data_IF_104408575583
#
_entry.id   IF_104408575583
#
_cell.length_a   1.000
_cell.length_b   1.000
_cell.length_c   1.000
_cell.angle_alpha   90.00
_cell.angle_beta   90.00
_cell.angle_gamma   90.00
#
_symmetry.space_group_name_H-M   'P 1'
#
loop_
_entity.id
_entity.type
_entity.pdbx_description
1 polymer ?
#
# COMPACT_ATOMS: atom_id res chain seq x y z
N UNK A 1 16.88 -54.72 77.34
CA UNK A 1 15.61 -54.75 76.39
C UNK A 1 15.33 -53.38 75.61
N UNK A 2 14.59 -52.50 76.28
CA UNK A 2 13.51 -51.40 76.30
C UNK A 2 14.88 -50.34 75.17
N UNK A 3 15.71 -50.13 75.40
CA UNK A 3 16.57 -48.77 74.80
C UNK A 3 16.81 -48.97 73.11
N UNK A 4 16.97 -50.40 72.60
CA UNK A 4 16.99 -50.71 71.58
C UNK A 4 15.52 -51.04 70.63
N UNK A 5 14.32 -51.23 71.29
CA UNK A 5 13.44 -50.67 70.47
C UNK A 5 13.35 -49.38 70.32
N UNK A 6 13.39 -48.63 71.06
CA UNK A 6 13.11 -47.30 70.98
C UNK A 6 14.03 -46.15 69.88
N UNK A 7 15.39 -47.32 69.58
CA UNK A 7 16.44 -46.56 68.67
C UNK A 7 15.57 -47.09 66.90
N UNK A 8 14.98 -48.10 66.78
CA UNK A 8 14.71 -48.68 65.63
C UNK A 8 13.09 -48.12 65.23
N UNK A 9 12.49 -47.71 65.95
CA UNK A 9 11.16 -47.23 65.81
C UNK A 9 11.34 -45.83 65.24
N UNK A 10 12.74 -45.28 66.07
CA UNK A 10 13.20 -44.11 65.61
C UNK A 10 13.56 -43.80 64.31
N UNK A 11 14.21 -44.46 63.76
CA UNK A 11 14.89 -44.39 62.71
C UNK A 11 13.77 -44.89 61.28
N UNK A 12 12.95 -45.96 62.05
CA UNK A 12 12.13 -46.51 60.65
C UNK A 12 11.09 -45.33 60.70
N UNK A 13 10.73 -44.61 61.57
CA UNK A 13 10.04 -42.52 61.42
C UNK A 13 10.92 -41.93 60.71
N UNK A 14 11.99 -41.93 60.56
CA UNK A 14 12.53 -41.15 59.81
C UNK A 14 12.93 -41.20 58.22
N UNK A 15 13.03 -42.29 58.27
CA UNK A 15 13.33 -43.13 56.61
C UNK A 15 11.88 -43.01 55.84
N UNK A 16 10.73 -43.33 56.87
CA UNK A 16 9.63 -43.15 56.09
C UNK A 16 9.12 -41.82 55.87
N UNK A 17 9.09 -40.76 57.04
CA UNK A 17 8.88 -39.18 56.43
C UNK A 17 9.34 -38.78 55.65
N UNK A 18 11.22 -39.02 55.15
CA UNK A 18 11.80 -38.65 54.57
C UNK A 18 11.75 -39.22 52.72
N UNK A 19 10.90 -40.47 52.66
CA UNK A 19 10.49 -41.39 51.75
C UNK A 19 9.12 -40.72 50.96
N UNK A 20 8.00 -40.47 51.60
CA UNK A 20 7.22 -39.55 51.95
C UNK A 20 6.94 -38.00 51.53
N UNK A 21 8.83 -37.43 51.38
CA UNK A 21 9.10 -35.78 51.51
C UNK A 21 9.30 -35.86 49.99
N UNK A 22 10.43 -36.64 49.66
CA UNK A 22 10.49 -36.88 48.47
C UNK A 22 9.38 -37.62 47.27
N UNK A 23 8.97 -37.73 47.14
CA UNK A 23 7.24 -38.69 46.83
C UNK A 23 6.46 -37.09 46.44
N UNK A 24 6.23 -36.62 47.36
CA UNK A 24 5.38 -35.04 47.24
C UNK A 24 6.17 -34.11 46.71
N UNK A 25 7.27 -34.19 46.49
CA UNK A 25 8.33 -33.13 45.72
C UNK A 25 8.26 -33.70 44.15
N UNK A 26 7.99 -34.87 44.23
CA UNK A 26 8.37 -35.56 42.62
C UNK A 26 6.85 -34.97 42.15
N UNK A 27 6.14 -35.21 42.96
CA UNK A 27 4.34 -34.71 42.37
C UNK A 27 4.54 -33.49 41.91
N UNK A 28 4.86 -32.80 42.79
CA UNK A 28 4.82 -31.12 42.79
C UNK A 28 5.76 -30.58 41.45
N UNK A 29 6.65 -31.02 41.20
CA UNK A 29 7.35 -30.71 39.80
C UNK A 29 6.90 -31.28 38.62
N UNK A 30 6.16 -32.36 38.65
CA UNK A 30 5.18 -33.07 37.52
C UNK A 30 4.37 -31.83 37.19
N UNK A 31 3.41 -31.39 38.23
CA UNK A 31 2.35 -30.27 37.88
C UNK A 31 2.85 -29.28 37.71
N UNK A 32 4.18 -28.85 38.36
CA UNK A 32 4.44 -27.68 37.57
C UNK A 32 4.98 -27.56 36.43
N UNK A 33 5.29 -28.60 36.01
CA UNK A 33 5.75 -29.00 34.64
C UNK A 33 4.48 -28.51 33.39
N UNK A 34 3.27 -29.68 33.56
CA UNK A 34 1.92 -29.95 33.17
C UNK A 34 1.15 -28.30 33.41
N UNK A 35 1.20 -27.64 33.99
CA UNK A 35 1.02 -26.25 34.15
C UNK A 35 1.85 -25.36 33.35
N UNK A 36 2.99 -25.40 33.01
CA UNK A 36 3.63 -24.56 32.33
C UNK A 36 3.55 -24.62 30.60
N UNK A 37 3.65 -25.64 30.29
CA UNK A 37 3.12 -26.77 29.34
C UNK A 37 1.72 -26.53 28.58
N UNK A 38 0.63 -26.37 29.52
CA UNK A 38 -0.96 -26.11 29.67
C UNK A 38 -0.87 -24.64 29.11
N UNK A 39 -0.25 -23.91 29.90
CA UNK A 39 0.10 -22.31 29.63
C UNK A 39 0.42 -21.91 28.39
N UNK A 40 1.84 -22.64 27.80
CA UNK A 40 2.21 -22.32 26.22
C UNK A 40 1.42 -22.71 25.03
N UNK A 41 -0.10 -23.63 25.84
CA UNK A 41 -0.54 -23.78 24.34
C UNK A 41 -1.93 -23.28 23.83
N UNK A 42 -2.19 -22.05 25.26
CA UNK A 42 -2.73 -20.87 24.77
C UNK A 42 -2.68 -20.44 23.08
N UNK A 43 -3.14 -21.66 22.29
CA UNK A 43 -3.56 -20.88 21.16
C UNK A 43 -4.19 -19.38 21.02
N UNK A 44 -3.45 -18.88 20.83
CA UNK A 44 -3.87 -17.50 20.46
C UNK A 44 -4.52 -17.64 19.55
N UNK A 45 -5.87 -17.66 19.37
CA UNK A 45 -7.10 -17.70 18.14
C UNK A 45 -6.07 -16.82 16.99
N UNK A 46 -6.10 -17.56 16.21
CA UNK A 46 -5.61 -16.82 14.93
C UNK A 46 -7.03 -16.08 14.77
N UNK A 47 -6.34 -14.52 15.07
CA UNK A 47 -7.06 -13.35 14.44
C UNK A 47 -7.66 -13.62 12.97
N UNK A 48 -8.20 -14.08 13.13
CA UNK A 48 -9.58 -14.13 11.62
C UNK A 48 -9.34 -12.57 11.06
N UNK A 49 -7.70 -12.92 10.30
CA UNK A 49 -7.50 -11.37 9.50
C UNK A 49 -8.50 -10.86 8.91
N UNK A 50 -9.77 -10.33 9.28
CA UNK A 50 -10.36 -9.88 8.93
C UNK A 50 -10.22 -9.05 7.76
N UNK A 51 -10.46 -9.50 6.35
CA UNK A 51 -10.05 -9.05 4.90
C UNK A 51 -10.15 -7.66 4.79
N UNK A 52 -8.94 -6.76 5.12
CA UNK A 52 -8.58 -5.56 4.61
C UNK A 52 -9.41 -4.91 3.95
N UNK A 53 -10.18 -3.77 4.46
CA UNK A 53 -11.21 -2.71 3.54
C UNK A 53 -10.43 -2.29 2.87
N UNK A 54 -10.59 -2.46 1.62
CA UNK A 54 -10.61 -2.20 0.60
C UNK A 54 -10.97 -0.87 -0.44
N UNK A 55 -10.84 0.22 -0.44
CA UNK A 55 -10.96 1.13 -0.74
C UNK A 55 -10.96 2.11 -2.12
N UNK A 56 -11.55 2.60 -3.11
CA UNK A 56 -10.93 3.23 -4.45
C UNK A 56 -11.82 4.05 -4.97
N UNK A 57 -10.99 5.61 -5.02
CA UNK A 57 -11.44 6.91 -5.43
C UNK A 57 -10.86 6.71 -6.70
N UNK A 58 -11.97 6.98 -7.98
CA UNK A 58 -11.22 7.41 -9.41
C UNK A 58 -11.76 8.06 -9.45
N UNK A 59 -11.22 9.35 -9.96
CA UNK A 59 -11.45 10.69 -10.52
C UNK A 59 -10.96 10.52 -12.45
N UNK A 60 -11.44 10.81 -13.26
CA UNK A 60 -11.27 10.75 -14.78
C UNK A 60 -11.86 12.19 -15.08
N UNK A 61 -10.84 13.07 -15.52
CA UNK A 61 -10.94 14.16 -15.63
C UNK A 61 -11.24 14.90 -17.43
N UNK A 62 -11.92 14.91 -18.38
CA UNK A 62 -11.87 15.21 -19.58
C UNK A 62 -12.43 16.51 -20.50
N UNK A 63 -13.31 17.03 -19.49
CA UNK A 63 -14.13 17.98 -20.53
C UNK A 63 -14.17 19.04 -19.33
N UNK A 64 -12.70 19.81 -20.29
CA UNK A 64 -11.91 20.97 -19.36
C UNK A 64 -12.45 22.34 -20.63
N UNK A 65 -13.84 23.37 -20.33
CA UNK A 65 -14.17 24.11 -20.96
C UNK A 65 -13.14 25.20 -21.61
N UNK A 66 -12.24 25.76 -20.54
CA UNK A 66 -10.96 26.33 -20.72
C UNK A 66 -9.72 25.62 -21.05
N UNK A 67 -9.98 24.53 -21.47
CA UNK A 67 -8.83 24.02 -22.50
C UNK A 67 -9.31 24.03 -23.83
N UNK A 68 -7.98 23.80 -25.06
CA UNK A 68 -7.99 23.72 -26.14
C UNK A 68 -9.05 22.62 -27.09
N UNK A 69 -8.63 21.63 -25.98
CA UNK A 69 -8.76 20.28 -26.40
C UNK A 69 -9.23 19.79 -25.32
N UNK A 70 -10.28 18.80 -25.44
CA UNK A 70 -11.09 17.85 -24.96
C UNK A 70 -9.90 16.34 -24.39
N UNK A 71 -9.85 16.08 -23.22
CA UNK A 71 -9.27 14.52 -22.68
C UNK A 71 -10.39 13.77 -23.01
N UNK A 72 -10.22 12.80 -23.79
CA UNK A 72 -11.14 11.29 -24.09
C UNK A 72 -10.49 10.33 -22.67
N UNK A 73 -9.11 10.42 -22.58
CA UNK A 73 -8.42 9.00 -22.20
C UNK A 73 -8.74 8.84 -20.56
N UNK A 74 -8.91 10.27 -19.78
CA UNK A 74 -9.37 9.88 -18.62
C UNK A 74 -10.18 9.30 -18.03
N UNK A 75 -11.50 9.69 -18.99
CA UNK A 75 -12.65 8.91 -18.75
C UNK A 75 -13.00 7.48 -18.73
N UNK A 76 -12.30 6.90 -20.21
CA UNK A 76 -11.72 5.41 -20.13
C UNK A 76 -11.07 4.74 -19.28
N UNK A 77 -9.80 5.95 -18.81
CA UNK A 77 -9.12 5.32 -17.99
C UNK A 77 -9.64 5.20 -16.62
N UNK A 78 -10.49 6.30 -16.08
CA UNK A 78 -11.26 5.70 -14.84
C UNK A 78 -12.29 3.98 -14.62
N UNK A 79 -12.44 4.07 -16.51
CA UNK A 79 -13.70 2.88 -16.19
C UNK A 79 -13.01 1.72 -16.15
N UNK A 80 -12.10 1.95 -16.64
CA UNK A 80 -11.13 0.77 -16.85
C UNK A 80 -10.89 0.25 -15.42
N UNK A 81 -9.94 0.98 -14.83
CA UNK A 81 -9.87 0.90 -13.83
C UNK A 81 -10.29 0.90 -12.87
N UNK A 82 -11.67 1.17 -13.09
CA UNK A 82 -12.90 0.74 -12.08
C UNK A 82 -12.99 -0.69 -12.06
N UNK A 83 -13.54 -1.33 -13.16
CA UNK A 83 -13.33 -2.06 -12.98
C UNK A 83 -12.59 -3.32 -13.07
N UNK A 84 -11.22 -3.11 -13.22
CA UNK A 84 -10.05 -3.90 -12.30
C UNK A 84 -10.49 -3.75 -11.18
N UNK A 85 -9.90 -2.56 -10.54
CA UNK A 85 -10.29 -2.63 -9.32
C UNK A 85 -11.32 -3.17 -8.03
N UNK A 86 -12.46 -3.23 -8.73
CA UNK A 86 -14.15 -4.20 -8.46
C UNK A 86 -13.72 -5.94 -8.81
N UNK A 87 -13.22 -6.23 -9.61
CA UNK A 87 -12.67 -7.53 -9.89
C UNK A 87 -11.38 -7.90 -8.76
N UNK A 88 -10.65 -6.65 -8.33
CA UNK A 88 -9.71 -7.19 -7.31
C UNK A 88 -9.96 -6.85 -5.70
N UNK A 89 -11.15 -6.90 -5.37
CA UNK A 89 -12.21 -6.96 -4.17
C UNK A 89 -12.18 -5.07 -3.68
N UNK A 90 -11.63 -4.01 -3.90
CA UNK A 90 -12.35 -2.69 -3.78
C UNK A 90 -13.36 -2.27 -4.31
N UNK A 91 -13.82 -1.71 -2.72
CA UNK A 91 -15.13 -0.99 -2.89
C UNK A 91 -15.15 0.81 -3.65
N UNK A 92 -15.60 0.54 -5.24
CA UNK A 92 -14.89 1.82 -5.76
C UNK A 92 -16.14 2.46 -6.04
N UNK A 93 -15.61 4.03 -5.76
CA UNK A 93 -16.30 5.11 -5.97
C UNK A 93 -15.63 5.93 -6.79
N UNK A 94 -16.53 5.98 -8.43
CA UNK A 94 -16.35 6.83 -9.82
C UNK A 94 -16.78 8.29 -9.86
N UNK A 95 -15.44 9.16 -9.72
CA UNK A 95 -16.16 10.29 -10.36
C UNK A 95 -15.89 10.97 -11.92
N UNK A 96 -16.46 11.31 -12.53
CA UNK A 96 -16.34 11.57 -13.95
C UNK A 96 -16.53 13.14 -14.13
N UNK A 97 -15.30 13.92 -14.73
CA UNK A 97 -16.15 15.30 -15.17
C UNK A 97 -16.43 16.22 -13.80
N UNK A 98 -15.57 16.05 -12.93
CA UNK A 98 -15.85 16.30 -11.58
C UNK A 98 -15.44 17.69 -11.77
N UNK A 99 -16.39 18.54 -11.13
CA UNK A 99 -16.17 20.28 -10.50
C UNK A 99 -15.39 19.74 -8.84
N UNK A 100 -14.93 20.97 -8.96
CA UNK A 100 -14.39 21.43 -7.78
C UNK A 100 -15.05 20.67 -6.47
N UNK A 101 -16.58 21.12 -6.21
CA UNK A 101 -17.22 20.34 -5.11
C UNK A 101 -17.79 18.79 -5.29
N UNK A 102 -17.47 18.68 -6.08
CA UNK A 102 -17.40 17.18 -6.32
C UNK A 102 -16.78 16.46 -6.18
N UNK A 103 -15.80 16.55 -6.56
CA UNK A 103 -13.97 16.52 -5.92
C UNK A 103 -13.96 16.37 -4.67
N UNK A 104 -14.57 17.63 -3.68
CA UNK A 104 -14.56 17.99 -2.76
C UNK A 104 -15.53 16.74 -1.67
N UNK A 105 -16.47 16.62 -2.56
CA UNK A 105 -17.88 15.00 -1.89
C UNK A 105 -17.32 14.17 -2.10
N UNK A 106 -16.59 13.84 -3.36
CA UNK A 106 -16.07 12.18 -3.22
C UNK A 106 -14.58 12.23 -2.29
N UNK A 107 -13.94 12.88 -1.94
CA UNK A 107 -13.11 12.87 -0.79
C UNK A 107 -13.62 12.58 0.35
N UNK A 108 -14.85 13.23 1.06
CA UNK A 108 -15.29 13.61 2.31
C UNK A 108 -15.62 12.24 2.26
N UNK A 109 -16.84 11.63 1.39
CA UNK A 109 -17.38 10.08 1.04
C UNK A 109 -16.18 9.35 1.59
N UNK A 110 -15.32 9.17 0.45
CA UNK A 110 -13.75 8.13 0.65
C UNK A 110 -13.50 8.11 2.40
N UNK A 111 -13.26 9.53 2.89
CA UNK A 111 -13.05 9.50 4.53
C UNK A 111 -13.98 9.25 5.16
N UNK A 112 -15.13 9.39 5.16
CA UNK A 112 -16.08 8.91 5.96
C UNK A 112 -15.93 7.29 6.05
N UNK A 113 -15.42 6.23 4.92
CA UNK A 113 -15.50 4.91 4.58
C UNK A 113 -14.54 4.48 5.43
N UNK A 114 -13.63 4.97 5.70
CA UNK A 114 -11.65 4.71 5.91
C UNK A 114 -12.09 4.13 7.26
N UNK A 115 -11.73 3.42 7.89
CA UNK A 115 -11.07 2.70 9.07
C UNK A 115 -9.64 2.23 9.12
N UNK A 116 -9.30 1.83 10.02
CA UNK A 116 -7.82 1.54 10.94
C UNK A 116 -8.00 0.16 9.91
N UNK A 117 -6.84 -0.21 9.37
CA UNK A 117 -6.08 -1.12 8.31
C UNK A 117 -7.00 -1.07 7.00
N UNK A 118 -7.39 -0.16 6.56
CA UNK A 118 -8.12 -0.12 5.21
C UNK A 118 -6.76 0.40 4.27
N UNK A 119 -6.95 -0.25 3.21
CA UNK A 119 -6.54 -0.15 2.07
C UNK A 119 -6.73 0.92 1.03
N UNK A 120 -6.38 2.08 0.85
CA UNK A 120 -6.90 3.37 0.39
C UNK A 120 -5.68 2.84 -1.48
N UNK A 121 -7.29 3.02 -2.18
CA UNK A 121 -6.16 3.28 -3.57
C UNK A 121 -6.90 4.69 -4.40
N UNK A 122 -6.21 5.72 -4.46
CA UNK A 122 -6.60 7.33 -5.42
C UNK A 122 -5.81 7.02 -6.98
N UNK A 123 -6.99 7.33 -7.83
CA UNK A 123 -6.91 7.71 -8.77
C UNK A 123 -6.93 8.72 -9.87
N UNK A 124 -6.43 9.80 -10.18
CA UNK A 124 -6.52 11.00 -10.79
C UNK A 124 -6.29 11.04 -12.24
N UNK A 125 -7.19 11.11 -13.15
CA UNK A 125 -6.62 11.20 -14.68
C UNK A 125 -7.35 12.46 -15.35
N UNK A 126 -6.63 13.23 -16.01
CA UNK A 126 -6.78 14.66 -15.99
C UNK A 126 -5.67 15.98 -15.96
N UNK A 127 -6.01 16.47 -16.08
CA UNK A 127 -5.16 17.70 -16.06
C UNK A 127 -4.32 17.89 -14.75
N UNK A 128 -3.17 18.00 -14.63
CA UNK A 128 -2.32 18.11 -12.69
C UNK A 128 -1.63 19.49 -13.32
N UNK A 129 -1.62 20.17 -12.68
CA UNK A 129 -0.55 21.54 -12.52
C UNK A 129 0.27 21.82 -11.27
N UNK A 130 1.35 22.05 -10.89
CA UNK A 130 2.23 22.70 -10.41
C UNK A 130 2.23 23.69 -9.38
N UNK A 131 2.10 24.25 -8.62
CA UNK A 131 2.32 25.60 -8.04
C UNK A 131 3.20 25.18 -6.70
N UNK A 132 4.13 25.94 -6.89
CA UNK A 132 4.95 26.16 -5.04
C UNK A 132 5.56 24.98 -4.72
N UNK A 133 6.04 23.69 -5.55
CA UNK A 133 6.46 22.29 -5.51
C UNK A 133 5.22 21.51 -5.18
N UNK A 134 4.04 22.24 -4.91
CA UNK A 134 2.83 20.90 -4.84
C UNK A 134 2.39 20.34 -6.15
N UNK A 135 1.48 19.32 -6.34
CA UNK A 135 0.59 18.98 -7.26
C UNK A 135 -0.73 19.02 -6.96
N UNK A 136 -1.38 19.59 -8.14
CA UNK A 136 -2.85 20.47 -7.41
C UNK A 136 -3.47 19.31 -9.00
N UNK A 137 -4.78 18.54 -8.54
CA UNK A 137 -5.37 17.97 -9.40
C UNK A 137 -6.49 18.93 -9.92
N UNK A 138 -6.62 19.36 -11.01
CA UNK A 138 -7.64 20.54 -11.20
C UNK A 138 -9.18 19.80 -11.86
N UNK A 139 -10.34 20.34 -11.24
CA UNK A 139 -11.60 20.00 -11.64
C UNK A 139 -12.04 20.89 -13.13
N UNK A 140 -12.94 20.23 -13.40
CA UNK A 140 -13.58 20.84 -14.72
C UNK A 140 -13.82 22.22 -14.82
N UNK A 141 -13.97 22.36 -13.97
CA UNK A 141 -15.31 24.16 -13.50
C UNK A 141 -14.23 24.90 -13.16
N UNK A 142 -12.69 24.48 -12.92
CA UNK A 142 -11.73 25.89 -12.51
C UNK A 142 -11.40 27.22 -13.47
N UNK A 143 -11.29 27.99 -12.49
CA UNK A 143 -11.06 29.40 -13.66
C UNK A 143 -9.45 29.46 -13.21
N UNK A 144 -8.92 29.93 -14.01
CA UNK A 144 -7.34 29.99 -13.59
C UNK A 144 -6.52 30.81 -14.26
N UNK A 145 -6.42 31.92 -14.25
CA UNK A 145 -6.44 33.40 -14.62
C UNK A 145 -4.35 33.64 -14.62
N UNK A 146 -4.04 33.38 -13.15
CA UNK A 146 -2.21 33.07 -13.14
C UNK A 146 -1.90 32.08 -11.89
N UNK A 147 -0.93 31.62 -11.68
CA UNK A 147 -0.46 30.26 -11.29
C UNK A 147 -0.95 30.50 -9.48
N UNK A 148 -1.31 31.45 -8.96
CA UNK A 148 -1.80 31.80 -7.59
C UNK A 148 -3.08 31.07 -7.51
N UNK A 149 -4.17 30.94 -8.37
CA UNK A 149 -5.47 30.60 -9.08
C UNK A 149 -4.92 29.02 -8.43
N UNK A 150 -4.21 28.57 -9.20
CA UNK A 150 -4.28 27.11 -9.34
C UNK A 150 -4.34 26.59 -7.67
N UNK A 151 -4.05 27.04 -6.47
CA UNK A 151 -4.14 26.44 -5.59
C UNK A 151 -5.60 27.17 -4.41
N UNK A 152 -6.32 27.71 -5.52
CA UNK A 152 -7.35 28.25 -4.90
C UNK A 152 -8.63 27.45 -5.00
N UNK A 153 -8.24 26.95 -6.50
CA UNK A 153 -8.93 26.30 -7.66
C UNK A 153 -9.05 25.01 -7.69
N UNK A 154 -7.78 24.27 -7.73
CA UNK A 154 -7.24 22.86 -7.47
C UNK A 154 -7.49 22.33 -6.13
N UNK A 155 -7.25 21.12 -6.35
CA UNK A 155 -7.18 20.00 -4.98
C UNK A 155 -5.66 19.28 -4.94
N UNK A 156 -4.86 20.18 -3.77
CA UNK A 156 -3.51 19.44 -3.78
C UNK A 156 -3.59 18.30 -3.43
N UNK A 157 -3.05 17.06 -4.29
CA UNK A 157 -2.64 15.45 -3.94
C UNK A 157 -2.58 15.64 -2.21
N UNK A 158 -1.11 16.15 -1.88
CA UNK A 158 -0.53 15.62 -0.75
C UNK A 158 -1.46 16.09 0.37
N UNK A 159 -2.94 17.26 0.08
CA UNK A 159 -3.94 17.06 0.64
C UNK A 159 -4.49 16.22 1.37
N UNK A 160 -4.88 15.32 0.07
CA UNK A 160 -5.75 14.50 0.33
C UNK A 160 -5.18 12.99 0.45
N UNK A 161 -3.85 13.02 0.30
CA UNK A 161 -2.85 11.86 0.86
C UNK A 161 -2.98 12.13 2.00
N UNK A 162 -2.58 13.09 2.93
CA UNK A 162 -2.39 13.64 4.54
C UNK A 162 -3.68 13.42 5.01
N UNK A 163 -4.78 13.68 4.14
CA UNK A 163 -6.21 13.23 5.29
C UNK A 163 -6.75 12.06 5.02
N UNK A 164 -6.43 10.68 3.96
CA UNK A 164 -6.14 9.44 3.79
C UNK A 164 -5.44 9.20 5.12
N UNK A 165 -4.07 9.76 5.36
CA UNK A 165 -3.52 8.44 6.45
C UNK A 165 -4.08 8.90 7.56
N UNK A 166 -4.49 10.65 7.95
CA UNK A 166 -5.08 10.58 9.14
C UNK A 166 -6.20 9.85 9.74
N UNK A 167 -6.79 9.17 9.09
CA UNK A 167 -8.10 8.35 8.72
C UNK A 167 -7.66 7.30 9.53
N UNK A 168 -6.47 7.02 9.34
CA UNK A 168 -6.31 5.15 10.20
C UNK A 168 -5.90 4.00 8.63
N UNK A 169 -6.05 4.58 7.56
CA UNK A 169 -5.51 3.83 6.51
C UNK A 169 -4.29 2.81 6.63
N UNK A 170 -3.78 2.13 6.39
CA UNK A 170 -2.87 1.05 6.26
C UNK A 170 -1.73 1.25 5.59
N UNK A 171 -2.37 1.73 4.28
CA UNK A 171 -1.31 2.05 3.02
C UNK A 171 -2.18 2.68 1.97
N UNK A 172 -2.21 3.74 0.93
CA UNK A 172 -2.37 4.70 0.14
C UNK A 172 -1.87 4.14 -0.74
N UNK A 173 -2.39 3.72 -2.36
CA UNK A 173 -1.76 3.60 -3.14
C UNK A 173 -2.70 4.52 -4.01
N UNK A 174 -1.19 5.69 -4.47
CA UNK A 174 -1.70 6.91 -5.88
C UNK A 174 -1.38 6.72 -7.13
N UNK A 175 -1.91 6.95 -8.17
CA UNK A 175 -2.37 6.72 -9.58
C UNK A 175 -2.39 8.22 -9.99
N UNK A 176 -1.37 8.68 -10.35
CA UNK A 176 -1.28 10.22 -11.19
C UNK A 176 -0.95 10.49 -12.61
N UNK A 177 -2.52 10.09 -13.48
CA UNK A 177 -1.91 10.57 -14.72
C UNK A 177 -2.81 11.64 -15.03
N UNK A 178 -1.82 12.72 -14.76
CA UNK A 178 -1.72 14.00 -14.95
C UNK A 178 -0.42 14.82 -15.12
N UNK A 179 0.17 14.06 -15.53
CA UNK A 179 1.60 14.87 -16.01
C UNK A 179 1.69 15.80 -17.74
N UNK A 180 -0.14 16.22 -18.09
CA UNK A 180 0.33 16.79 -19.16
C UNK A 180 0.62 17.88 -19.26
N UNK A 181 0.78 18.63 -19.97
CA UNK A 181 0.90 20.25 -20.52
C UNK A 181 0.00 20.84 -19.91
N UNK A 182 0.34 21.89 -19.09
CA UNK A 182 -0.77 22.69 -18.46
C UNK A 182 -1.31 23.72 -19.30
N UNK A 183 -2.87 23.62 -19.58
CA UNK A 183 -3.56 24.37 -20.59
C UNK A 183 -3.10 26.11 -20.36
N UNK A 184 -2.97 25.96 -18.81
CA UNK A 184 -2.94 27.55 -18.55
C UNK A 184 -1.54 28.40 -18.87
N UNK A 185 -0.83 27.59 -18.92
CA UNK A 185 0.67 28.22 -19.12
C UNK A 185 1.09 28.91 -19.81
N UNK A 186 0.14 29.83 -20.96
CA UNK A 186 0.44 31.09 -21.29
C UNK A 186 -0.06 32.34 -20.44
N UNK A 187 -0.79 31.93 -19.35
CA UNK A 187 -1.47 32.66 -18.56
C UNK A 187 -0.05 32.90 -16.91
N UNK A 188 0.47 32.35 -17.05
CA UNK A 188 1.64 32.07 -16.20
C UNK A 188 2.90 33.10 -16.42
N UNK A 189 3.15 33.47 -15.58
CA UNK A 189 4.81 34.43 -15.86
C UNK A 189 5.79 33.27 -15.53
N UNK A 190 5.96 31.92 -14.84
CA UNK A 190 6.62 30.95 -14.60
C UNK A 190 6.08 30.16 -15.72
N UNK A 191 7.40 28.99 -16.26
CA UNK A 191 6.98 27.95 -16.98
C UNK A 191 6.88 27.00 -15.86
N UNK A 192 6.15 26.16 -16.21
CA UNK A 192 5.84 24.49 -15.02
C UNK A 192 5.15 23.85 -15.96
N UNK A 193 6.14 22.66 -16.16
CA UNK A 193 5.67 21.51 -17.14
C UNK A 193 5.89 20.13 -15.99
N UNK A 194 4.59 19.49 -16.56
CA UNK A 194 4.19 18.36 -15.67
C UNK A 194 4.20 18.05 -14.25
N UNK A 195 4.39 17.34 -13.26
CA UNK A 195 4.09 17.08 -11.68
C UNK A 195 5.30 17.55 -10.80
N UNK A 196 5.17 18.38 -10.16
CA UNK A 196 5.73 18.09 -9.08
C UNK A 196 6.34 16.53 -8.36
N UNK A 197 7.68 16.75 -7.83
CA UNK A 197 7.62 15.60 -6.80
C UNK A 197 6.33 15.55 -5.76
N UNK A 198 5.73 14.73 -5.49
CA UNK A 198 4.76 14.80 -4.59
C UNK A 198 5.24 13.78 -3.51
N UNK A 199 5.14 14.92 -2.14
CA UNK A 199 5.90 14.44 -0.68
C UNK A 199 4.47 13.61 -0.43
N UNK A 200 4.55 12.27 -0.09
CA UNK A 200 3.58 11.31 0.77
C UNK A 200 4.10 11.28 1.80
N UNK A 201 2.55 10.90 2.95
CA UNK A 201 2.65 10.81 4.25
C UNK A 201 3.20 9.53 4.01
N UNK A 202 3.95 8.98 4.90
CA UNK A 202 4.44 7.38 5.43
C UNK A 202 3.39 6.45 4.98
N UNK A 203 3.59 5.10 4.78
CA UNK A 203 2.93 4.15 4.50
C UNK A 203 2.21 4.69 2.97
N UNK A 204 2.35 5.67 2.30
CA UNK A 204 2.02 5.83 0.31
C UNK A 204 2.94 5.13 -0.15
N UNK A 205 2.29 5.00 -1.75
CA UNK A 205 2.91 4.11 -2.86
C UNK A 205 2.22 5.41 -4.28
N UNK A 206 2.84 5.62 -4.53
CA UNK A 206 2.91 6.97 -5.71
C UNK A 206 3.54 6.23 -6.96
N UNK A 207 2.69 6.28 -8.31
CA UNK A 207 3.21 6.36 -9.27
C UNK A 207 2.64 7.78 -10.12
N UNK A 208 3.17 8.80 -10.92
CA UNK A 208 2.84 9.46 -11.79
C UNK A 208 3.35 9.48 -13.40
N UNK A 209 2.92 9.60 -14.28
CA UNK A 209 2.72 9.35 -15.60
C UNK A 209 3.42 9.59 -15.82
N UNK A 210 4.56 10.87 -15.38
CA UNK A 210 5.86 10.81 -15.95
C UNK A 210 7.08 11.14 -14.61
N UNK A 211 8.04 11.58 -15.18
CA UNK A 211 9.63 11.86 -14.06
C UNK A 211 9.19 13.86 -13.58
N UNK A 212 8.97 13.77 -12.60
CA UNK A 212 8.53 15.63 -12.15
C UNK A 212 9.53 16.35 -13.29
N UNK A 213 8.73 17.21 -13.46
CA UNK A 213 8.74 18.55 -14.30
C UNK A 213 8.52 18.15 -15.71
N UNK A 214 8.35 16.80 -16.18
CA UNK A 214 8.00 16.00 -17.86
C UNK A 214 6.60 15.86 -18.04
N UNK A 215 6.73 15.92 -19.64
CA UNK A 215 4.72 16.24 -19.71
C UNK A 215 4.72 14.83 -20.29
N UNK A 216 3.82 13.91 -20.43
CA UNK A 216 3.57 12.90 -21.07
C UNK A 216 2.55 13.23 -21.78
N UNK A 217 3.04 13.10 -23.17
CA UNK A 217 1.72 13.49 -24.54
C UNK A 217 0.48 11.98 -24.78
N UNK A 218 -0.65 12.41 -24.61
CA UNK A 218 -1.86 11.60 -25.10
C UNK A 218 -1.52 11.04 -26.22
N UNK A 219 -1.98 9.39 -25.62
CA UNK A 219 -1.56 8.27 -27.06
C UNK A 219 -2.91 8.00 -27.81
N UNK A 220 -2.64 7.72 -28.94
CA UNK A 220 -4.11 7.56 -30.12
C UNK A 220 -4.52 6.11 -29.40
N UNK A 221 -4.69 5.53 -28.28
CA UNK A 221 -5.31 4.31 -28.10
C UNK A 221 -6.59 4.92 -27.04
N UNK A 222 -7.66 3.55 -26.55
CA UNK A 222 -8.33 4.12 -25.74
C UNK A 222 -8.02 4.51 -24.14
N UNK A 223 -7.41 4.38 -23.60
CA UNK A 223 -6.33 3.94 -22.88
C UNK A 223 -5.08 5.10 -22.92
N UNK A 224 -4.57 5.72 -21.81
CA UNK A 224 -3.44 6.11 -21.21
C UNK A 224 -2.41 4.95 -21.58
N UNK A 225 -1.15 5.72 -21.75
CA UNK A 225 -0.09 4.50 -22.05
C UNK A 225 0.17 3.81 -20.35
N UNK A 226 0.20 4.88 -19.27
CA UNK A 226 0.62 4.69 -17.78
C UNK A 226 -1.03 3.00 -17.70
N UNK A 227 -2.28 3.81 -17.92
CA UNK A 227 -3.00 3.06 -17.46
C UNK A 227 -3.26 1.49 -18.18
N UNK A 228 -2.85 1.57 -19.60
CA UNK A 228 -2.48 -0.07 -20.49
C UNK A 228 -1.46 -0.56 -19.95
N UNK A 229 -0.88 -0.30 -19.72
CA UNK A 229 0.37 -0.62 -18.94
C UNK A 229 0.17 -1.44 -17.58
N UNK A 230 -0.33 -0.39 -16.71
CA UNK A 230 -0.62 -0.62 -15.42
C UNK A 230 -1.48 -1.60 -15.47
N UNK A 231 -2.74 -1.78 -16.25
CA UNK A 231 -3.88 -3.11 -16.50
C UNK A 231 -3.61 -4.18 -16.60
N UNK A 232 -2.41 -4.31 -17.39
CA UNK A 232 -1.83 -5.34 -17.78
C UNK A 232 -0.63 -6.08 -16.67
N UNK A 233 -0.51 -5.18 -15.66
CA UNK A 233 0.25 -5.94 -14.31
C UNK A 233 -0.68 -5.96 -13.45
N UNK A 234 -1.81 -5.85 -13.19
CA UNK A 234 -2.43 -5.94 -12.22
C UNK A 234 -2.77 -7.39 -12.20
N UNK A 235 -2.83 -7.88 -12.67
CA UNK A 235 -3.31 -9.83 -12.77
C UNK A 235 -1.49 -10.37 -11.73
N UNK A 236 -0.21 -9.68 -11.91
CA UNK A 236 0.78 -10.35 -11.61
C UNK A 236 1.04 -10.35 -10.15
N UNK A 237 1.30 -11.75 -9.78
CA UNK A 237 1.49 -12.25 -8.14
C UNK A 237 2.45 -11.66 -7.52
N UNK A 238 2.87 -10.44 -7.52
CA UNK A 238 3.50 -9.13 -7.06
C UNK A 238 3.00 -8.63 -5.79
N UNK A 239 3.56 -7.50 -5.05
CA UNK A 239 3.35 -6.40 -4.38
C UNK A 239 3.01 -5.74 -5.12
N UNK A 240 2.38 -4.67 -4.85
CA UNK A 240 1.64 -3.51 -5.35
C UNK A 240 3.30 -2.41 -5.96
N UNK A 241 3.74 -2.45 -5.13
CA UNK A 241 5.17 -1.76 -5.36
C UNK A 241 6.15 -2.70 -6.52
N UNK A 242 5.92 -4.16 -6.43
CA UNK A 242 6.28 -4.55 -7.81
C UNK A 242 5.59 -4.22 -8.92
N UNK A 243 3.99 -4.32 -8.77
CA UNK A 243 3.19 -4.18 -10.05
C UNK A 243 3.51 -2.45 -10.48
N UNK A 244 3.34 -1.80 -9.60
CA UNK A 244 3.96 0.05 -10.60
C UNK A 244 5.31 0.06 -10.74
N UNK A 245 6.40 -0.64 -10.41
CA UNK A 245 7.64 -1.47 -11.11
C UNK A 245 7.43 -1.63 -12.34
N UNK A 246 7.02 -2.50 -12.47
CA UNK A 246 6.90 -3.09 -13.65
C UNK A 246 6.14 -2.58 -14.42
N UNK A 247 4.77 -1.71 -14.46
CA UNK A 247 4.04 -0.35 -15.21
C UNK A 247 5.58 0.26 -15.87
N UNK A 248 6.04 0.85 -14.49
CA UNK A 248 7.02 1.70 -14.92
C UNK A 248 7.66 1.35 -16.05
N UNK A 249 8.36 -0.09 -16.02
CA UNK A 249 9.35 -0.43 -17.12
C UNK A 249 8.45 -0.61 -18.06
N UNK A 250 7.42 -1.19 -18.17
CA UNK A 250 6.43 -1.45 -19.28
C UNK A 250 6.13 -0.07 -19.94
N UNK A 251 5.73 1.35 -19.67
CA UNK A 251 5.56 2.45 -20.07
C UNK A 251 7.00 2.77 -20.63
N UNK A 252 8.08 2.71 -20.36
CA UNK A 252 9.24 2.86 -21.17
C UNK A 252 9.74 2.64 -22.41
N UNK A 253 9.20 1.07 -22.42
CA UNK A 253 9.17 0.54 -23.57
C UNK A 253 8.21 0.87 -24.57
N UNK A 254 6.98 0.81 -24.14
CA UNK A 254 5.92 0.70 -25.11
C UNK A 254 6.18 2.22 -25.43
N UNK A 255 6.40 3.35 -24.90
CA UNK A 255 6.48 4.88 -25.44
C UNK A 255 7.72 5.00 -26.01
N UNK A 256 8.74 4.21 -26.24
CA UNK A 256 9.87 4.14 -27.00
C UNK A 256 10.62 5.27 -26.23
N UNK A 257 11.09 5.24 -25.13
CA UNK A 257 11.64 6.03 -24.04
C UNK A 257 10.71 7.61 -23.85
N UNK A 258 10.03 7.77 -24.35
CA UNK A 258 9.47 9.05 -24.78
C UNK A 258 8.51 9.56 -23.07
N UNK A 259 8.08 8.52 -22.08
CA UNK A 259 7.40 8.66 -20.94
C UNK A 259 8.24 7.66 -20.28
N UNK A 260 8.63 8.31 -18.85
CA UNK A 260 9.45 7.42 -17.82
C UNK A 260 8.42 7.98 -16.35
N UNK A 261 7.43 7.12 -15.93
CA UNK A 261 6.64 7.29 -14.69
C UNK A 261 7.15 7.33 -13.76
N UNK A 262 7.41 8.10 -12.43
CA UNK A 262 7.96 8.13 -11.46
C UNK A 262 7.22 6.97 -10.59
N UNK A 263 8.03 6.27 -9.52
CA UNK A 263 7.25 5.72 -8.30
C UNK A 263 8.40 6.32 -7.20
N UNK A 264 7.38 6.42 -6.11
CA UNK A 264 8.13 6.85 -4.70
C UNK A 264 7.22 5.92 -3.55
N UNK A 265 7.28 5.22 -3.03
CA UNK A 265 7.48 4.26 -2.20
C UNK A 265 7.51 4.96 -0.58
N UNK A 266 6.76 4.91 0.27
CA UNK A 266 7.19 5.06 1.87
C UNK A 266 6.57 4.12 2.49
N UNK A 267 6.29 2.63 1.88
CA UNK A 267 5.02 1.44 2.41
C UNK A 267 6.56 0.81 3.54
N UNK A 268 5.97 0.64 4.96
CA UNK A 268 6.66 -0.50 5.65
C UNK A 268 6.52 -1.92 5.38
N UNK A 269 5.40 -2.46 4.66
CA UNK A 269 4.58 -3.51 4.69
C UNK A 269 4.38 -4.06 3.03
N UNK A 270 4.53 -4.90 3.05
CA UNK A 270 3.88 -5.77 1.17
C UNK A 270 2.35 -5.48 1.48
N UNK A 271 2.14 -4.47 0.08
CA UNK A 271 0.44 -4.46 -0.13
C UNK A 271 0.04 -5.27 -1.32
N UNK A 272 -0.84 -5.85 -1.45
CA UNK A 272 -1.03 -6.25 -2.85
C UNK A 272 -2.95 -5.94 -3.38
N UNK A 273 -3.13 -5.94 -4.61
CA UNK A 273 -4.21 -5.43 -5.13
C UNK A 273 -5.20 -6.66 -5.03
N UNK A 274 -5.19 -7.67 -4.54
CA UNK A 274 -5.99 -8.91 -4.18
C UNK A 274 -5.97 -9.41 -3.40
N UNK A 275 -7.32 -9.60 -2.49
CA UNK A 275 -7.06 -9.69 -1.24
C UNK A 275 -6.88 -11.66 -0.98
N UNK A 276 -5.64 -11.52 -0.25
CA UNK A 276 -5.46 -13.54 0.00
C UNK A 276 -4.00 -14.00 -0.40
N UNK A 277 -3.23 -13.18 -0.59
CA UNK A 277 -1.66 -13.63 -1.44
C UNK A 277 -0.64 -13.55 -0.19
N UNK A 278 -1.45 -12.92 0.95
CA UNK A 278 0.02 -12.51 2.21
C UNK A 278 0.23 -14.02 2.75
N UNK A 279 -1.05 -15.10 2.58
CA UNK A 279 -0.66 -16.68 3.71
C UNK A 279 0.66 -17.01 2.31
N UNK A 280 0.60 -17.33 1.31
CA UNK A 280 1.35 -18.36 0.57
C UNK A 280 3.22 -17.41 0.29
N UNK A 281 3.22 -16.74 0.63
CA UNK A 281 4.77 -15.44 0.43
C UNK A 281 5.96 -15.40 1.85
N UNK A 282 5.28 -16.03 2.85
CA UNK A 282 5.38 -16.53 3.71
C UNK A 282 6.71 -17.79 3.85
N UNK A 283 6.48 -18.71 3.44
CA UNK A 283 6.91 -19.85 3.45
C UNK A 283 8.30 -20.21 2.52
N UNK A 284 8.48 -19.36 1.60
CA UNK A 284 9.39 -19.43 0.85
C UNK A 284 11.10 -18.86 0.65
N UNK A 285 11.23 -18.08 1.84
CA UNK A 285 12.36 -17.23 2.18
C UNK A 285 13.02 -17.75 3.28
N UNK A 286 12.82 -18.91 3.76
CA UNK A 286 14.13 -19.30 4.68
C UNK A 286 15.12 -21.03 4.17
N UNK A 287 15.88 -20.80 3.04
CA UNK A 287 16.42 -22.23 2.77
C UNK A 287 17.68 -21.61 3.55
N UNK A 288 18.32 -23.04 4.52
CA UNK A 288 19.67 -22.58 5.23
C UNK A 288 20.62 -22.46 4.00
N UNK A 289 21.64 -21.81 4.08
CA UNK A 289 22.76 -21.96 3.34
C UNK A 289 23.90 -22.79 4.28
N UNK A 290 23.72 -23.89 3.13
CA UNK A 290 24.50 -25.02 3.07
C UNK A 290 25.77 -25.20 2.42
N UNK A 291 27.11 -24.46 3.46
CA UNK A 291 28.23 -24.49 3.17
C UNK A 291 28.86 -26.13 2.66
N UNK A 292 28.76 -26.05 1.85
CA UNK A 292 29.23 -27.75 1.22
C UNK A 292 30.36 -27.22 0.74
N UNK A 293 31.43 -27.88 1.49
CA UNK A 293 32.89 -28.10 0.96
C UNK A 293 33.38 -27.66 -0.26
N UNK A 294 34.18 -26.49 -0.44
CA UNK A 294 35.22 -25.93 -1.54
C UNK A 294 36.34 -27.36 -1.34
N UNK A 295 36.68 -28.14 -3.09
CA UNK A 295 37.73 -29.03 -2.92
C UNK A 295 39.46 -28.51 -2.78
N UNK A 296 40.35 -28.72 -2.20
CA UNK A 296 41.40 -28.82 -1.98
C UNK A 296 42.43 -28.83 -2.84
N UNK A 297 42.68 -27.63 -3.99
CA UNK A 297 43.62 -27.88 -4.68
C UNK A 297 44.98 -28.08 -4.40
N UNK A 298 45.75 -29.12 -5.12
CA UNK A 298 46.72 -29.56 -4.32
C UNK A 298 48.15 -28.81 -5.24
N UNK A 299 48.80 -28.01 -5.05
CA UNK A 299 49.98 -27.88 -5.70
C UNK A 299 50.93 -28.79 -6.28
N UNK A 300 51.23 -28.48 -7.83
CA UNK A 300 52.42 -29.21 -7.88
C UNK A 300 53.09 -28.03 -8.67
#
# INVERSE_FOLDING_TARGET
MKVTQLYIVRHLLIVTCSLIGVTLLAIGANAALDLRTSEAAKVVPAQETASAIQLALIIGNGNYPDAAERLDQPINDAGGLAYAMRRHGFDVDVVEDATKADMARAVERLKSRIKPGSVVMLFFGGYGVQSRHETYMIPTDAVIWKEGDVRHEGMSVETVLHAIKERGARATLAILDASRRNPYERRFRSYSHGLAAVNAPDNALIISSNTPGKVADDSEGEHSVLVTELLNELNARVSAEGVFNKTRAAVFRSSNGTQMPSVSSSLLEDVHFSPGNDADLTTSSIAPFTTENAPLVESK
#
